data_IF_745392506319
#
_entry.id   IF_745392506319
#
_cell.length_a   1.000
_cell.length_b   1.000
_cell.length_c   1.000
_cell.angle_alpha   90.00
_cell.angle_beta   90.00
_cell.angle_gamma   90.00
#
_symmetry.space_group_name_H-M   'P 1'
#
loop_
_entity.id
_entity.type
_entity.pdbx_description
1 polymer ?
#
# COMPACT_ATOMS: atom_id res chain seq x y z
N UNK A 1 4.66 -18.67 -2.73
CA UNK A 1 5.55 -19.66 -3.37
C UNK A 1 4.41 -19.80 -4.52
N UNK A 2 2.92 -20.29 -4.48
CA UNK A 2 2.28 -20.42 -5.90
C UNK A 2 2.34 -19.81 -7.18
N UNK A 3 2.46 -18.59 -6.59
CA UNK A 3 2.47 -16.85 -7.80
C UNK A 3 3.57 -17.14 -8.61
N UNK A 4 4.61 -17.28 -7.42
CA UNK A 4 6.35 -17.07 -8.55
C UNK A 4 6.17 -18.74 -9.20
N UNK A 5 5.91 -19.77 -9.37
CA UNK A 5 5.72 -21.11 -9.79
C UNK A 5 5.03 -20.86 -11.07
N UNK A 6 3.62 -19.83 -11.14
CA UNK A 6 2.67 -19.36 -11.75
C UNK A 6 3.45 -18.79 -12.82
N UNK A 7 4.30 -17.66 -12.29
CA UNK A 7 5.12 -16.99 -13.31
C UNK A 7 5.93 -17.77 -14.08
N UNK A 8 6.58 -18.52 -13.41
CA UNK A 8 7.84 -19.11 -14.42
C UNK A 8 7.49 -20.36 -15.08
N UNK A 9 6.20 -20.35 -14.88
CA UNK A 9 5.46 -21.66 -15.73
C UNK A 9 4.84 -20.40 -17.20
N UNK A 10 4.22 -19.64 -16.64
CA UNK A 10 4.00 -18.15 -17.55
C UNK A 10 5.42 -18.05 -18.57
N UNK A 11 6.37 -17.92 -18.09
CA UNK A 11 7.44 -18.03 -18.92
C UNK A 11 8.05 -18.86 -19.82
N UNK A 12 8.08 -19.83 -19.08
CA UNK A 12 8.48 -21.33 -19.86
C UNK A 12 7.43 -21.23 -20.74
N UNK A 13 6.07 -21.07 -20.83
CA UNK A 13 5.15 -20.94 -22.24
C UNK A 13 5.22 -19.81 -23.21
N UNK A 14 6.01 -18.85 -22.74
CA UNK A 14 6.20 -17.42 -23.32
C UNK A 14 7.51 -17.79 -24.32
N UNK A 15 8.57 -18.69 -23.67
CA UNK A 15 9.49 -18.68 -24.92
C UNK A 15 9.32 -20.13 -26.04
N UNK A 16 8.31 -21.16 -25.23
CA UNK A 16 7.88 -22.26 -26.49
C UNK A 16 6.92 -21.39 -27.50
N UNK A 17 6.31 -20.87 -27.03
CA UNK A 17 5.76 -19.78 -27.95
C UNK A 17 6.56 -19.02 -29.01
N UNK A 18 7.22 -18.20 -28.84
CA UNK A 18 8.47 -17.69 -29.43
C UNK A 18 9.29 -18.18 -30.06
N UNK A 19 9.59 -19.65 -29.15
CA UNK A 19 10.72 -20.96 -30.76
C UNK A 19 9.64 -20.97 -31.70
N UNK A 20 8.29 -21.31 -31.60
CA UNK A 20 7.16 -21.90 -32.81
C UNK A 20 7.26 -20.44 -33.22
N UNK A 21 7.11 -19.25 -33.45
CA UNK A 21 7.04 -17.84 -34.00
C UNK A 21 8.15 -17.94 -34.91
N UNK A 22 9.66 -18.24 -34.57
CA UNK A 22 10.64 -18.44 -35.18
C UNK A 22 10.69 -19.38 -36.48
N UNK A 23 10.22 -20.48 -35.91
CA UNK A 23 10.26 -21.77 -36.56
C UNK A 23 8.72 -21.52 -38.01
N UNK A 24 7.58 -20.77 -37.56
CA UNK A 24 6.52 -20.73 -38.46
C UNK A 24 7.53 -19.73 -39.74
N UNK A 25 8.10 -18.60 -38.86
CA UNK A 25 8.99 -17.87 -39.72
C UNK A 25 9.79 -17.67 -40.57
N UNK A 26 10.84 -18.70 -39.87
CA UNK A 26 11.96 -19.47 -40.85
C UNK A 26 11.43 -20.29 -42.11
N UNK A 27 10.39 -20.78 -41.80
CA UNK A 27 9.35 -21.71 -42.74
C UNK A 27 8.94 -21.24 -44.06
N UNK A 28 8.32 -20.00 -43.50
CA UNK A 28 7.54 -19.11 -44.63
C UNK A 28 8.71 -18.66 -45.67
N UNK A 29 10.35 -17.70 -44.92
CA UNK A 29 11.45 -17.22 -45.33
C UNK A 29 11.56 -18.39 -46.54
N UNK A 30 11.65 -19.50 -46.03
CA UNK A 30 12.11 -20.62 -47.04
C UNK A 30 11.44 -20.80 -48.11
N UNK A 31 9.67 -21.00 -48.03
CA UNK A 31 9.18 -20.89 -49.15
C UNK A 31 8.88 -19.49 -49.96
N UNK A 32 9.34 -18.52 -49.25
CA UNK A 32 9.51 -16.85 -50.16
C UNK A 32 10.71 -16.88 -51.15
N UNK A 33 11.71 -17.58 -50.56
CA UNK A 33 12.80 -18.21 -51.26
C UNK A 33 12.63 -18.71 -52.28
N UNK A 34 11.94 -20.19 -52.22
CA UNK A 34 11.92 -20.94 -53.47
C UNK A 34 11.02 -20.04 -54.70
N UNK A 35 9.98 -19.59 -53.91
CA UNK A 35 9.13 -18.63 -54.73
C UNK A 35 10.13 -17.59 -55.81
N UNK A 36 10.84 -16.93 -55.31
CA UNK A 36 11.63 -16.24 -55.75
C UNK A 36 13.23 -16.78 -57.01
N UNK A 37 13.38 -17.83 -56.34
CA UNK A 37 13.95 -18.61 -57.47
C UNK A 37 13.43 -19.66 -58.58
N UNK A 38 12.37 -19.44 -58.44
CA UNK A 38 12.00 -20.66 -59.34
C UNK A 38 10.52 -19.51 -60.31
N UNK A 39 10.90 -17.88 -60.23
CA UNK A 39 9.89 -17.02 -60.81
C UNK A 39 8.61 -17.31 -60.42
N UNK A 40 8.18 -17.77 -59.41
CA UNK A 40 6.82 -17.82 -58.86
C UNK A 40 6.21 -18.93 -59.17
N UNK A 41 6.74 -20.05 -59.91
CA UNK A 41 5.78 -21.07 -60.71
C UNK A 41 5.70 -22.26 -59.02
N UNK A 42 6.67 -22.35 -58.35
CA UNK A 42 6.33 -23.23 -57.18
C UNK A 42 7.06 -22.69 -55.96
N UNK A 43 6.78 -22.12 -54.43
CA UNK A 43 5.16 -23.04 -54.39
C UNK A 43 4.10 -22.82 -54.80
N UNK A 44 2.74 -23.03 -54.47
CA UNK A 44 1.65 -22.62 -55.09
C UNK A 44 1.68 -21.60 -54.71
N UNK A 45 0.07 -21.02 -54.52
CA UNK A 45 -0.10 -19.23 -54.18
C UNK A 45 -0.70 -19.78 -52.75
N UNK A 46 -1.67 -20.84 -52.96
CA UNK A 46 -1.75 -21.31 -51.55
C UNK A 46 -1.10 -21.83 -50.59
N UNK A 47 -0.20 -22.73 -50.68
CA UNK A 47 1.32 -22.41 -49.60
C UNK A 47 1.51 -21.90 -49.50
N UNK A 48 1.73 -20.59 -49.95
CA UNK A 48 2.24 -19.63 -49.38
C UNK A 48 1.23 -18.90 -48.52
N UNK A 49 0.30 -18.30 -49.12
CA UNK A 49 -0.78 -18.22 -47.72
C UNK A 49 -1.09 -19.14 -46.62
N UNK A 50 -0.99 -20.57 -46.69
CA UNK A 50 -0.84 -21.05 -45.54
C UNK A 50 0.42 -20.90 -44.76
N UNK A 51 1.42 -20.74 -45.12
CA UNK A 51 2.60 -20.19 -45.03
C UNK A 51 2.36 -18.66 -43.85
N UNK A 52 2.13 -17.95 -44.41
CA UNK A 52 1.73 -16.63 -43.77
C UNK A 52 0.41 -16.83 -42.71
N UNK A 53 -0.58 -17.72 -43.01
CA UNK A 53 -1.56 -17.90 -41.94
C UNK A 53 -0.83 -18.24 -40.73
N UNK A 54 0.16 -19.33 -40.97
CA UNK A 54 0.64 -20.29 -39.99
C UNK A 54 1.62 -19.37 -38.53
N UNK A 55 2.22 -18.02 -39.61
CA UNK A 55 3.06 -17.05 -38.87
C UNK A 55 2.08 -16.10 -37.67
N UNK A 56 0.66 -15.63 -38.37
CA UNK A 56 -0.18 -15.05 -38.18
C UNK A 56 -0.68 -15.42 -36.51
N UNK A 57 -0.88 -16.98 -36.80
CA UNK A 57 -1.31 -17.88 -35.69
C UNK A 57 -0.16 -17.95 -35.02
N UNK A 58 1.14 -17.83 -34.78
CA UNK A 58 2.25 -18.04 -34.22
C UNK A 58 2.27 -17.02 -33.56
N UNK A 59 2.26 -15.62 -33.68
CA UNK A 59 2.29 -14.67 -33.70
C UNK A 59 1.26 -14.43 -32.94
N UNK A 60 -0.04 -14.77 -33.04
CA UNK A 60 -1.18 -14.51 -31.73
C UNK A 60 -1.30 -15.28 -30.76
N UNK A 61 -0.50 -16.88 -30.75
CA UNK A 61 -0.34 -17.57 -30.14
C UNK A 61 0.84 -16.37 -28.47
N UNK A 62 2.02 -16.17 -29.38
CA UNK A 62 3.00 -15.49 -28.37
C UNK A 62 2.41 -14.43 -27.62
N UNK A 63 1.63 -13.64 -28.36
CA UNK A 63 0.95 -12.39 -27.77
C UNK A 63 -0.03 -12.47 -26.53
N UNK A 64 -0.79 -13.79 -26.95
CA UNK A 64 -1.44 -14.67 -25.61
C UNK A 64 -0.41 -14.86 -24.65
N UNK A 65 0.50 -15.50 -24.87
CA UNK A 65 1.51 -15.94 -23.82
C UNK A 65 1.82 -15.29 -22.98
N UNK A 66 2.30 -13.96 -23.62
CA UNK A 66 3.08 -12.76 -23.14
C UNK A 66 1.71 -11.95 -22.10
N UNK A 67 0.79 -12.01 -22.60
CA UNK A 67 -0.05 -11.49 -21.81
C UNK A 67 0.12 -12.17 -20.40
N UNK A 68 -0.24 -13.91 -20.20
CA UNK A 68 -0.42 -14.53 -19.05
C UNK A 68 0.79 -14.53 -18.41
N UNK A 69 1.78 -13.76 -18.84
CA UNK A 69 2.64 -13.45 -18.30
C UNK A 69 2.50 -12.54 -17.26
N UNK A 70 2.19 -11.60 -17.81
CA UNK A 70 1.64 -10.14 -16.86
C UNK A 70 0.38 -10.19 -15.91
N UNK A 71 -0.81 -11.18 -16.64
CA UNK A 71 -1.25 -11.33 -15.54
C UNK A 71 -0.62 -12.16 -14.49
N UNK A 72 0.30 -13.28 -14.40
CA UNK A 72 0.78 -13.75 -13.33
C UNK A 72 2.00 -12.62 -12.38
N UNK A 73 2.24 -11.73 -13.19
CA UNK A 73 2.88 -11.04 -12.74
C UNK A 73 2.38 -9.89 -11.66
N UNK A 74 1.09 -9.73 -11.89
CA UNK A 74 -0.15 -9.14 -11.24
C UNK A 74 -0.21 -9.29 -10.08
N UNK A 75 -0.70 -11.68 -10.30
CA UNK A 75 -1.03 -11.93 -9.01
C UNK A 75 -0.02 -12.19 -7.95
N UNK A 76 1.02 -12.13 -8.76
CA UNK A 76 2.25 -12.00 -7.50
C UNK A 76 2.68 -11.08 -6.94
N UNK A 77 2.38 -9.87 -7.69
CA UNK A 77 2.30 -8.21 -6.98
C UNK A 77 1.69 -8.18 -5.96
N UNK A 78 0.19 -8.33 -6.19
CA UNK A 78 -0.94 -8.88 -4.96
C UNK A 78 -0.77 -9.78 -4.02
N UNK A 79 -0.42 -10.56 -4.40
CA UNK A 79 0.50 -11.76 -3.40
C UNK A 79 1.20 -11.11 -1.76
N UNK A 80 2.28 -10.01 -2.72
CA UNK A 80 3.00 -9.85 -2.23
C UNK A 80 3.10 -8.29 -1.31
N UNK A 81 2.00 -7.35 -1.98
CA UNK A 81 1.85 -6.81 -1.35
C UNK A 81 0.49 -7.61 0.02
N UNK A 82 -0.31 -8.31 -0.32
CA UNK A 82 -0.66 -8.98 0.84
C UNK A 82 -0.11 -9.50 2.01
N UNK A 83 1.20 -10.39 1.40
CA UNK A 83 2.17 -10.49 2.81
C UNK A 83 2.70 -9.47 3.27
N UNK A 84 3.22 -8.33 2.50
CA UNK A 84 3.94 -7.09 3.50
C UNK A 84 2.89 -6.39 4.51
N UNK A 85 1.67 -6.56 4.06
CA UNK A 85 0.54 -6.51 4.82
C UNK A 85 0.34 -7.28 6.30
N UNK A 86 0.64 -8.05 6.35
CA UNK A 86 0.75 -8.88 7.15
C UNK A 86 1.81 -8.81 8.55
N UNK A 87 2.71 -7.91 8.23
CA UNK A 87 3.62 -7.35 9.00
C UNK A 87 3.68 -5.91 9.30
N UNK A 88 2.79 -5.89 10.42
CA UNK A 88 2.56 -4.66 10.95
C UNK A 88 3.78 -3.73 11.62
N UNK A 89 4.24 -2.77 11.07
CA UNK A 89 5.24 -2.06 11.78
C UNK A 89 4.69 -0.59 11.96
N UNK A 90 5.63 0.25 12.96
CA UNK A 90 5.55 1.46 13.21
C UNK A 90 5.98 2.19 11.69
N UNK A 91 5.68 3.48 11.58
CA UNK A 91 5.89 3.93 10.74
C UNK A 91 6.70 5.76 11.46
N UNK A 92 6.89 5.45 12.63
CA UNK A 92 7.87 6.55 14.00
C UNK A 92 8.84 5.44 14.60
N UNK A 93 9.62 6.28 14.59
CA UNK A 93 10.77 5.50 15.92
C UNK A 93 10.29 6.24 17.15
N UNK A 94 10.70 5.31 17.95
CA UNK A 94 9.69 5.86 19.19
C UNK A 94 9.52 5.15 20.29
N UNK A 95 9.13 5.46 21.76
CA UNK A 95 8.51 4.52 22.61
C UNK A 95 7.12 3.59 22.99
N UNK A 96 6.73 2.69 23.24
CA UNK A 96 5.44 2.09 23.29
C UNK A 96 4.92 2.38 24.58
N UNK A 97 3.81 3.04 24.33
CA UNK A 97 2.98 3.81 25.56
C UNK A 97 2.23 2.69 26.25
N UNK A 98 1.36 2.25 25.16
CA UNK A 98 0.26 1.71 25.03
C UNK A 98 0.38 -0.01 24.52
N UNK A 99 -0.03 -0.94 24.77
CA UNK A 99 -0.43 -2.56 24.08
C UNK A 99 -1.78 -2.61 24.46
N UNK A 100 -2.34 -2.83 22.89
CA UNK A 100 -3.82 -3.45 23.37
C UNK A 100 -4.40 -4.48 22.80
N UNK A 101 -3.13 -5.20 22.73
CA UNK A 101 -3.39 -6.80 22.14
C UNK A 101 -2.47 -7.60 22.32
N UNK A 102 -2.99 -9.19 22.67
CA UNK A 102 -2.05 -10.12 23.19
C UNK A 102 -1.66 -11.28 22.23
N UNK A 103 -0.43 -11.71 22.10
CA UNK A 103 0.26 -12.78 20.95
C UNK A 103 -1.39 -13.76 21.35
N UNK A 104 -1.60 -14.42 20.07
CA UNK A 104 -2.74 -15.26 19.63
C UNK A 104 -4.58 -14.30 19.76
N UNK A 105 -4.07 -13.28 19.71
CA UNK A 105 -5.54 -12.60 19.43
C UNK A 105 -5.64 -12.24 17.99
N UNK A 106 -6.74 -12.38 17.50
CA UNK A 106 -6.90 -12.30 16.07
C UNK A 106 -6.97 -11.21 16.04
N UNK A 107 -6.33 -10.20 15.00
CA UNK A 107 -6.84 -9.33 14.77
C UNK A 107 -7.71 -9.23 13.15
N UNK A 108 -8.98 -9.41 13.46
CA UNK A 108 -9.77 -9.32 12.24
C UNK A 108 -10.25 -7.54 11.80
N UNK A 109 -10.09 -7.65 10.22
CA UNK A 109 -10.02 -6.72 9.39
C UNK A 109 -12.00 -6.56 9.98
N UNK A 110 -12.38 -5.81 10.87
CA UNK A 110 -13.67 -5.26 11.09
C UNK A 110 -13.56 -3.85 10.68
N UNK A 111 -14.78 -3.66 10.53
CA UNK A 111 -15.26 -2.30 9.60
C UNK A 111 -14.48 -1.31 10.54
N UNK A 112 -14.29 -1.57 11.91
CA UNK A 112 -13.40 -0.35 12.86
C UNK A 112 -11.65 -0.71 12.76
N UNK A 113 -10.90 0.26 12.77
CA UNK A 113 -9.97 0.36 13.33
C UNK A 113 -9.20 -0.25 14.34
N UNK A 114 -8.59 -1.35 14.76
CA UNK A 114 -8.38 -1.45 15.95
C UNK A 114 -7.07 -1.04 16.43
N UNK A 115 -6.88 -0.25 17.63
CA UNK A 115 -5.44 0.28 18.05
C UNK A 115 -5.03 -0.87 18.64
N UNK A 116 -3.64 -1.14 18.10
CA UNK A 116 -2.88 -2.11 18.55
C UNK A 116 -1.79 -1.70 19.47
N UNK A 117 -1.30 -0.73 19.29
CA UNK A 117 -0.13 -0.38 19.61
C UNK A 117 -0.28 1.65 19.71
N UNK A 118 0.03 2.04 21.11
CA UNK A 118 0.25 3.50 20.78
C UNK A 118 1.74 3.85 21.07
N UNK A 119 2.33 4.30 20.15
CA UNK A 119 3.88 4.58 20.12
C UNK A 119 4.06 6.46 20.16
N UNK A 120 4.92 7.10 21.17
CA UNK A 120 5.65 8.28 21.46
C UNK A 120 6.92 7.98 20.75
N UNK A 121 7.16 9.69 19.47
CA UNK A 121 7.90 9.73 19.33
C UNK A 121 8.86 10.26 20.59
N UNK A 122 8.72 11.49 20.83
CA UNK A 122 9.49 12.18 22.35
C UNK A 122 8.47 12.24 23.26
N UNK A 123 9.12 11.80 24.92
CA UNK A 123 8.78 11.84 25.92
C UNK A 123 8.81 13.28 26.53
N UNK A 124 9.53 14.20 25.66
CA UNK A 124 10.44 15.51 26.59
C UNK A 124 9.26 16.10 26.23
N UNK A 125 8.01 16.20 25.20
CA UNK A 125 7.22 17.34 24.45
C UNK A 125 5.81 16.69 24.97
N UNK A 126 5.21 17.14 26.13
CA UNK A 126 4.01 16.81 26.94
C UNK A 126 2.47 18.06 26.41
N UNK A 127 1.39 17.30 26.27
CA UNK A 127 0.68 18.14 26.01
C UNK A 127 -0.30 17.75 26.61
N UNK A 128 -0.85 18.72 27.14
CA UNK A 128 -1.91 18.89 28.31
C UNK A 128 -3.65 19.15 28.06
N UNK A 129 -4.64 18.49 27.98
CA UNK A 129 -5.57 19.23 27.63
C UNK A 129 -6.62 19.52 28.86
N UNK A 130 -6.81 20.82 28.62
CA UNK A 130 -7.72 20.88 29.64
C UNK A 130 -9.21 21.24 29.53
N UNK A 131 -10.43 20.81 29.97
CA UNK A 131 -11.55 21.26 29.85
C UNK A 131 -12.02 22.58 30.64
N UNK A 132 -12.23 23.54 29.93
CA UNK A 132 -12.73 25.10 30.17
C UNK A 132 -14.30 24.85 29.86
N UNK A 133 -14.62 25.72 31.08
CA UNK A 133 -16.22 26.25 30.92
C UNK A 133 -16.56 27.35 30.11
N UNK A 134 -18.00 26.97 29.80
CA UNK A 134 -18.51 28.20 28.48
C UNK A 134 -17.88 29.22 28.97
N UNK A 135 -18.32 29.41 30.58
CA UNK A 135 -18.42 31.04 30.79
C UNK A 135 -16.82 31.73 31.34
N UNK A 136 -15.71 30.78 31.22
CA UNK A 136 -14.23 31.07 31.09
C UNK A 136 -14.00 31.01 30.31
N UNK A 137 -14.26 30.42 28.69
CA UNK A 137 -13.42 30.84 27.58
C UNK A 137 -13.28 31.91 26.92
N UNK A 138 -13.94 32.39 27.40
CA UNK A 138 -13.02 34.18 26.55
C UNK A 138 -12.13 34.53 27.90
N UNK A 139 -11.84 34.18 28.66
CA UNK A 139 -10.71 34.83 29.40
C UNK A 139 -9.26 34.54 28.35
N UNK A 140 -9.26 32.84 27.82
CA UNK A 140 -8.47 32.00 27.54
C UNK A 140 -8.17 32.37 26.14
N UNK A 141 -6.42 32.90 26.20
CA UNK A 141 -5.62 32.97 24.99
C UNK A 141 -4.53 32.30 25.08
N UNK A 142 -4.02 32.15 23.19
CA UNK A 142 -3.40 31.23 22.95
C UNK A 142 -1.78 32.38 23.31
N UNK A 143 -0.70 31.70 23.74
CA UNK A 143 0.13 32.32 24.59
C UNK A 143 0.42 32.44 25.73
N UNK A 144 -0.75 32.48 26.56
CA UNK A 144 -0.82 32.65 28.21
C UNK A 144 -0.35 31.82 28.67
N UNK A 145 0.55 32.06 29.81
CA UNK A 145 1.49 31.11 30.96
C UNK A 145 0.36 30.89 31.87
N UNK A 146 0.65 29.40 32.13
CA UNK A 146 -0.47 29.00 32.94
C UNK A 146 0.44 27.88 33.81
N UNK A 147 0.27 27.21 35.26
CA UNK A 147 0.38 26.66 36.03
C UNK A 147 -0.56 25.59 36.62
N UNK A 148 -0.06 24.48 36.61
CA UNK A 148 -1.09 23.17 37.28
C UNK A 148 -0.09 22.50 38.43
N UNK A 149 -1.12 21.79 38.97
CA UNK A 149 -0.25 20.51 39.99
C UNK A 149 -1.24 19.28 39.51
N UNK A 150 0.06 18.44 39.78
CA UNK A 150 -0.79 16.85 39.25
C UNK A 150 -1.14 16.44 41.03
N UNK A 151 -1.84 14.88 40.99
CA UNK A 151 -2.32 14.87 42.15
C UNK A 151 -1.32 13.97 42.96
N UNK A 152 -0.50 13.28 42.51
CA UNK A 152 0.88 12.86 42.99
C UNK A 152 2.03 13.72 43.60
N UNK A 153 1.82 15.02 43.60
CA UNK A 153 2.62 15.91 44.01
C UNK A 153 2.06 17.35 43.79
N UNK A 154 1.53 17.59 45.24
CA UNK A 154 0.22 18.80 45.26
C UNK A 154 0.86 19.89 45.44
N UNK A 155 2.28 20.02 46.19
CA UNK A 155 2.78 20.95 46.30
C UNK A 155 3.49 21.77 45.51
N UNK A 156 3.58 20.76 44.28
CA UNK A 156 4.62 21.54 42.98
C UNK A 156 3.99 21.86 41.65
N UNK A 157 3.84 23.45 41.47
CA UNK A 157 3.29 23.36 40.46
C UNK A 157 4.58 23.28 38.91
N UNK A 158 4.24 23.18 37.78
CA UNK A 158 4.16 23.21 36.67
C UNK A 158 4.02 24.05 35.61
N UNK A 159 4.66 25.04 35.38
CA UNK A 159 4.80 25.99 34.16
C UNK A 159 4.01 25.03 33.05
N UNK A 160 3.24 25.87 32.26
CA UNK A 160 2.44 25.66 30.94
C UNK A 160 2.44 26.66 30.06
N UNK A 161 2.06 26.58 28.80
CA UNK A 161 1.84 27.77 28.30
C UNK A 161 0.53 27.11 27.07
N UNK A 162 -0.66 27.76 26.89
CA UNK A 162 -1.70 27.75 25.86
C UNK A 162 -0.58 27.77 24.46
N UNK A 163 -0.98 26.78 23.86
CA UNK A 163 -0.49 26.79 22.76
C UNK A 163 -1.94 26.60 21.55
N UNK A 164 -2.96 26.08 22.32
CA UNK A 164 -3.95 26.61 21.26
C UNK A 164 -5.09 26.86 22.42
N UNK A 165 -6.08 27.53 22.27
CA UNK A 165 -7.18 28.19 22.77
C UNK A 165 -8.35 26.98 22.44
N UNK A 166 -9.66 26.81 22.84
CA UNK A 166 -10.70 26.16 22.85
C UNK A 166 -11.49 26.55 21.93
N UNK A 167 -11.08 26.34 20.76
CA UNK A 167 -12.13 26.36 19.61
C UNK A 167 -12.82 25.23 18.94
N UNK A 168 -13.07 24.49 19.95
CA UNK A 168 -14.35 23.41 19.69
C UNK A 168 -15.03 22.67 20.99
N UNK A 169 -16.28 23.41 20.93
CA UNK A 169 -17.30 22.82 22.18
C UNK A 169 -17.32 21.14 22.34
N UNK A 170 -17.36 20.39 23.33
CA UNK A 170 -17.88 19.07 23.66
C UNK A 170 -19.12 19.07 24.48
N UNK A 171 -20.05 18.60 24.27
CA UNK A 171 -21.06 18.31 24.92
C UNK A 171 -21.21 17.35 25.70
N UNK A 172 -20.60 16.78 27.05
CA UNK A 172 -20.96 15.85 28.27
C UNK A 172 -22.09 16.11 29.03
N UNK A 173 -22.66 15.14 29.58
CA UNK A 173 -23.74 14.94 30.38
C UNK A 173 -24.86 16.86 30.29
N UNK A 174 -25.03 17.45 29.16
CA UNK A 174 -25.35 18.56 29.24
C UNK A 174 -24.61 19.42 29.86
N UNK A 175 -23.35 19.52 29.88
CA UNK A 175 -22.06 20.55 30.05
C UNK A 175 -22.04 20.71 28.79
N UNK A 176 -21.39 21.83 28.11
CA UNK A 176 -20.89 22.38 27.42
C UNK A 176 -19.45 22.76 27.96
N UNK A 177 -18.10 22.23 27.52
CA UNK A 177 -16.64 22.55 27.81
C UNK A 177 -16.30 22.18 26.68
N UNK A 178 -14.95 23.00 26.39
CA UNK A 178 -13.98 23.68 25.54
C UNK A 178 -12.60 23.10 25.75
N UNK A 179 -11.84 22.13 24.94
CA UNK A 179 -10.68 21.95 24.81
C UNK A 179 -9.68 22.70 24.94
N UNK A 180 -8.73 23.49 25.61
CA UNK A 180 -7.72 24.02 25.88
C UNK A 180 -6.47 23.15 25.65
N UNK A 181 -5.39 23.43 25.14
CA UNK A 181 -4.25 22.47 24.80
C UNK A 181 -3.03 23.54 25.30
N UNK A 182 -2.24 22.66 26.01
CA UNK A 182 -0.97 23.54 26.87
C UNK A 182 -0.01 22.79 26.41
N UNK A 183 1.67 23.57 26.31
CA UNK A 183 2.68 22.71 26.21
C UNK A 183 3.33 22.65 27.78
N UNK A 184 3.86 21.31 27.70
CA UNK A 184 4.68 21.21 29.11
C UNK A 184 5.77 20.92 28.83
N UNK A 185 6.85 21.82 28.61
CA UNK A 185 8.37 21.51 29.26
C UNK A 185 8.66 21.08 30.21
N UNK A 186 8.62 19.44 29.91
CA UNK A 186 9.67 18.56 31.09
C UNK A 186 10.99 18.50 31.04
#
# INVERSE_FOLDING_TARGET
LRSRASLASAHARLAQSGATTREAQSNLARLEEVARLSGGKVPSAAELDAGRANVERARAEETSARASVEDAKAALSTDETNLSKASIRSPIDGVVLTRTVDPGNAVAASLQAVTLFTVAEDLTQLQLQVNVDEADVGAVRDGQKASFTVSAYPSRKYPATITRGAYGSTKTDNVVTYIACLRVDN
#
